data_IF_535271551455
#
_entry.id   IF_535271551455
#
_cell.length_a   1.000
_cell.length_b   1.000
_cell.length_c   1.000
_cell.angle_alpha   90.00
_cell.angle_beta   90.00
_cell.angle_gamma   90.00
#
_symmetry.space_group_name_H-M   'P 1'
#
loop_
_entity.id
_entity.type
_entity.pdbx_description
1 polymer ?
#
# COMPACT_ATOMS: atom_id res chain seq x y z
N UNK A 1 13.55 5.79 -6.29
CA UNK A 1 12.24 4.90 -6.90
C UNK A 1 12.09 5.12 -8.07
N UNK A 2 11.90 6.50 -8.67
CA UNK A 2 11.29 6.48 -10.11
C UNK A 2 12.53 6.05 -10.93
N UNK A 3 13.48 6.05 -11.01
CA UNK A 3 14.72 5.92 -11.47
C UNK A 3 14.65 3.95 -11.39
N UNK A 4 14.40 3.34 -10.73
CA UNK A 4 13.92 2.08 -10.56
C UNK A 4 13.17 1.54 -11.26
N UNK A 5 12.09 2.04 -11.95
CA UNK A 5 10.77 1.88 -12.84
C UNK A 5 11.55 2.08 -14.22
N UNK A 6 12.41 2.67 -14.43
CA UNK A 6 12.87 2.91 -15.45
C UNK A 6 14.37 2.68 -15.91
N UNK A 7 15.28 1.56 -15.75
CA UNK A 7 16.59 1.16 -15.79
C UNK A 7 17.33 1.32 -17.13
N UNK A 8 16.29 1.09 -18.59
CA UNK A 8 16.62 1.04 -19.11
C UNK A 8 17.00 2.33 -19.89
N UNK A 9 16.36 3.73 -19.04
CA UNK A 9 17.04 5.27 -19.82
C UNK A 9 18.01 5.38 -19.09
N UNK A 10 19.02 4.80 -17.85
CA UNK A 10 19.90 4.96 -16.76
C UNK A 10 21.17 5.89 -17.63
N UNK A 11 21.16 5.00 -18.49
CA UNK A 11 22.35 5.71 -20.02
C UNK A 11 22.21 7.05 -20.45
N UNK A 12 20.43 7.13 -21.03
CA UNK A 12 19.81 8.72 -21.39
C UNK A 12 20.22 9.87 -20.17
N UNK A 13 19.35 9.43 -19.17
CA UNK A 13 19.31 10.13 -18.07
C UNK A 13 20.55 10.62 -17.56
N UNK A 14 21.42 9.60 -17.25
CA UNK A 14 23.20 10.36 -17.33
C UNK A 14 23.82 11.67 -18.00
N UNK A 15 23.38 10.90 -19.82
CA UNK A 15 23.63 12.08 -20.74
C UNK A 15 23.27 13.61 -20.21
N UNK A 16 22.14 13.30 -20.28
CA UNK A 16 21.42 14.61 -20.43
C UNK A 16 21.64 15.38 -18.80
N UNK A 17 21.92 14.47 -17.54
CA UNK A 17 22.53 15.00 -16.50
C UNK A 17 24.20 15.82 -16.31
N UNK A 18 25.33 15.25 -17.08
CA UNK A 18 26.49 15.51 -17.30
C UNK A 18 26.32 16.68 -17.84
N UNK A 19 25.60 17.31 -19.05
CA UNK A 19 25.64 18.80 -19.19
C UNK A 19 25.26 19.88 -18.35
N UNK A 20 25.45 19.45 -17.33
CA UNK A 20 24.63 20.49 -16.14
C UNK A 20 25.68 20.22 -14.98
N UNK A 21 26.39 20.72 -14.04
CA UNK A 21 27.37 20.99 -13.37
C UNK A 21 26.41 21.74 -12.25
N UNK A 22 25.25 21.50 -11.81
CA UNK A 22 24.50 21.83 -10.18
C UNK A 22 25.06 20.91 -9.03
N UNK A 23 25.15 21.65 -7.69
CA UNK A 23 25.30 20.78 -6.98
C UNK A 23 24.17 19.72 -6.50
N UNK A 24 22.75 20.05 -6.60
CA UNK A 24 21.72 19.10 -6.46
C UNK A 24 21.61 18.15 -7.29
N UNK A 25 22.63 18.47 -8.66
CA UNK A 25 22.61 17.20 -9.67
C UNK A 25 23.56 16.67 -9.79
N UNK A 26 24.61 16.89 -9.08
CA UNK A 26 25.71 16.31 -8.94
C UNK A 26 25.62 14.88 -8.18
N UNK A 27 24.93 14.90 -7.29
CA UNK A 27 24.61 14.01 -5.99
C UNK A 27 23.78 12.78 -6.70
N UNK A 28 23.08 13.40 -7.57
CA UNK A 28 21.95 12.30 -8.53
C UNK A 28 22.73 11.40 -9.55
N UNK A 29 23.85 12.81 -10.22
CA UNK A 29 24.24 11.76 -11.10
C UNK A 29 25.48 10.91 -10.72
N UNK A 30 26.40 11.38 -9.57
CA UNK A 30 26.53 9.75 -9.15
C UNK A 30 25.81 8.74 -8.56
N UNK A 31 24.90 9.06 -8.02
CA UNK A 31 23.84 7.27 -8.26
C UNK A 31 23.58 7.09 -9.44
N UNK A 32 23.44 7.88 -10.77
CA UNK A 32 23.13 7.31 -12.03
C UNK A 32 24.46 6.18 -12.33
N UNK A 33 25.75 7.08 -11.94
CA UNK A 33 27.09 6.58 -12.40
C UNK A 33 27.18 5.48 -11.98
N UNK A 34 26.62 4.67 -10.92
CA UNK A 34 26.53 4.00 -9.50
C UNK A 34 26.13 3.21 -10.22
N UNK A 35 24.79 3.23 -10.43
CA UNK A 35 23.79 2.01 -11.14
C UNK A 35 24.13 1.70 -12.53
N UNK A 36 25.09 2.47 -13.29
CA UNK A 36 25.51 2.35 -14.96
C UNK A 36 26.93 1.30 -14.47
N UNK A 37 27.48 1.33 -13.26
CA UNK A 37 28.67 0.53 -13.40
C UNK A 37 28.32 -0.20 -12.88
N UNK A 38 27.32 -1.07 -11.72
CA UNK A 38 26.49 -1.89 -11.07
C UNK A 38 25.95 -2.46 -12.72
N UNK A 39 25.40 -2.39 -13.30
CA UNK A 39 24.75 -2.99 -15.07
C UNK A 39 26.04 -3.20 -15.56
N UNK A 40 27.10 -2.53 -15.68
CA UNK A 40 27.84 -3.12 -16.63
C UNK A 40 28.88 -3.81 -15.76
N UNK A 41 29.25 -4.38 -14.47
CA UNK A 41 29.83 -5.27 -14.08
C UNK A 41 28.66 -6.49 -13.77
N UNK A 42 27.71 -6.14 -13.55
CA UNK A 42 26.88 -7.51 -13.34
C UNK A 42 26.45 -8.34 -14.89
N UNK A 43 26.26 -7.17 -15.90
CA UNK A 43 25.83 -7.71 -17.41
C UNK A 43 24.29 -7.42 -17.30
N UNK A 44 23.39 -6.70 -16.73
CA UNK A 44 22.44 -6.38 -16.25
C UNK A 44 22.45 -5.20 -16.42
N UNK A 45 21.10 -5.31 -17.28
CA UNK A 45 20.46 -3.85 -17.54
C UNK A 45 19.01 -3.43 -16.06
N UNK A 46 18.34 -4.44 -15.90
CA UNK A 46 17.46 -4.18 -14.96
C UNK A 46 17.71 -4.60 -13.85
N UNK A 47 18.23 -3.64 -12.47
CA UNK A 47 19.21 -3.70 -11.29
C UNK A 47 17.63 -4.24 -10.32
N UNK A 48 16.53 -4.72 -10.71
CA UNK A 48 15.28 -4.75 -9.96
C UNK A 48 14.62 -3.84 -9.01
N UNK A 49 14.08 -4.03 -8.02
CA UNK A 49 13.26 -2.93 -7.23
C UNK A 49 13.71 -2.97 -6.15
N UNK A 50 13.63 -1.70 -5.66
CA UNK A 50 14.43 -0.95 -4.88
C UNK A 50 13.64 -1.59 -3.50
N UNK A 51 14.66 -1.98 -2.40
CA UNK A 51 13.88 -2.04 -1.23
C UNK A 51 13.47 -0.59 -0.48
N UNK A 52 12.31 -0.45 -0.02
CA UNK A 52 12.11 1.14 0.63
C UNK A 52 12.58 1.46 1.70
N UNK A 53 13.28 0.86 2.74
CA UNK A 53 14.31 0.88 4.10
C UNK A 53 15.63 1.46 3.74
N UNK A 54 16.32 2.12 3.76
CA UNK A 54 17.74 1.99 2.96
C UNK A 54 18.31 2.08 4.39
N UNK A 55 19.37 0.94 4.67
CA UNK A 55 20.33 0.72 5.74
C UNK A 55 21.37 2.12 5.84
N UNK A 56 20.76 1.84 7.33
CA UNK A 56 21.73 3.07 7.97
C UNK A 56 22.88 2.49 8.92
N UNK A 57 24.23 2.46 9.34
CA UNK A 57 24.91 2.85 10.29
C UNK A 57 24.77 3.70 11.23
N UNK A 58 25.50 3.55 12.73
CA UNK A 58 25.67 4.63 13.53
C UNK A 58 27.12 5.71 12.91
N UNK A 59 27.58 5.55 11.88
CA UNK A 59 28.72 6.33 11.62
C UNK A 59 28.12 7.16 10.32
N UNK A 60 26.68 7.14 9.56
CA UNK A 60 26.29 7.90 8.89
C UNK A 60 26.33 7.31 7.11
N UNK A 61 27.00 6.40 7.26
CA UNK A 61 26.90 5.04 5.99
C UNK A 61 25.34 4.64 5.79
N UNK A 62 25.26 5.00 4.54
CA UNK A 62 23.88 4.56 3.74
C UNK A 62 24.15 3.67 3.04
N UNK A 63 23.38 2.31 2.87
CA UNK A 63 23.36 1.53 1.63
C UNK A 63 21.68 1.18 1.38
N UNK A 64 22.28 1.46 -0.16
CA UNK A 64 20.53 1.17 -0.73
C UNK A 64 20.70 -0.27 -1.56
N UNK A 65 19.76 -0.97 -1.30
CA UNK A 65 19.55 -2.28 -1.92
C UNK A 65 18.30 -2.35 -2.87
N UNK A 66 19.00 -2.82 -3.95
CA UNK A 66 17.79 -3.42 -4.63
C UNK A 66 18.07 -4.93 -4.90
N UNK A 67 16.81 -5.55 -5.14
CA UNK A 67 16.42 -6.95 -5.32
C UNK A 67 15.71 -7.20 -6.82
N UNK A 68 16.65 -8.07 -7.84
CA UNK A 68 16.59 -8.49 -8.80
C UNK A 68 16.55 -10.12 -8.92
N UNK A 69 14.93 -10.72 -9.19
CA UNK A 69 14.53 -12.43 -9.59
C UNK A 69 15.46 -12.79 -11.08
N UNK A 70 16.51 -13.23 -10.81
CA UNK A 70 17.19 -13.48 -12.37
C UNK A 70 16.75 -15.03 -12.61
N UNK A 71 16.25 -15.29 -13.53
CA UNK A 71 16.43 -16.74 -14.02
C UNK A 71 17.34 -17.62 -14.20
N UNK A 72 17.98 -17.15 -14.27
CA UNK A 72 19.92 -17.94 -14.56
C UNK A 72 20.99 -17.43 -13.89
N UNK A 73 21.68 -18.16 -13.03
CA UNK A 73 22.66 -17.46 -12.80
C UNK A 73 23.94 -17.17 -13.59
N UNK A 74 23.96 -17.92 -15.28
CA UNK A 74 24.34 -17.55 -15.83
C UNK A 74 24.24 -16.54 -16.99
N UNK A 75 22.93 -15.67 -16.82
CA UNK A 75 23.01 -14.17 -17.35
C UNK A 75 23.26 -13.05 -16.77
N UNK A 76 24.51 -13.19 -15.54
CA UNK A 76 24.94 -12.38 -14.52
C UNK A 76 25.98 -12.77 -15.04
N UNK A 77 26.94 -11.57 -15.23
CA UNK A 77 29.02 -11.50 -15.41
C UNK A 77 29.29 -11.65 -13.64
N UNK A 78 29.58 -12.50 -13.42
CA UNK A 78 29.96 -12.68 -12.00
C UNK A 78 31.70 -12.85 -11.66
N UNK A 79 32.16 -11.91 -12.37
CA UNK A 79 33.92 -11.42 -12.86
C UNK A 79 34.61 -11.45 -11.59
N UNK A 80 34.37 -10.84 -10.44
CA UNK A 80 34.54 -10.96 -8.89
C UNK A 80 34.03 -11.60 -7.63
N UNK A 81 32.44 -12.06 -8.04
CA UNK A 81 31.79 -12.61 -7.07
C UNK A 81 31.85 -14.15 -7.22
N UNK A 82 30.66 -14.88 -6.62
CA UNK A 82 29.64 -16.38 -6.59
C UNK A 82 28.57 -15.87 -5.93
N UNK A 83 27.80 -16.73 -6.69
CA UNK A 83 26.71 -17.36 -6.06
C UNK A 83 26.71 -17.99 -4.86
N UNK A 84 26.29 -17.38 -3.75
CA UNK A 84 26.16 -18.13 -2.69
C UNK A 84 24.82 -18.94 -2.17
N UNK A 85 24.61 -20.07 -1.67
CA UNK A 85 23.73 -20.66 -1.25
C UNK A 85 22.78 -19.62 -0.35
N UNK A 86 21.43 -19.65 0.41
CA UNK A 86 20.95 -18.49 1.00
C UNK A 86 20.97 -19.12 2.38
N UNK A 87 21.37 -20.65 2.57
CA UNK A 87 21.32 -20.98 4.06
C UNK A 87 22.96 -20.18 4.68
N UNK A 88 23.71 -19.73 3.80
CA UNK A 88 25.17 -19.38 3.94
C UNK A 88 25.27 -18.25 4.17
N UNK A 89 24.09 -17.31 3.86
CA UNK A 89 23.86 -15.82 4.02
C UNK A 89 22.97 -15.64 4.94
N UNK A 90 22.18 -16.92 5.27
CA UNK A 90 21.08 -16.68 6.10
C UNK A 90 22.14 -16.60 7.73
N UNK A 91 22.87 -16.13 8.03
CA UNK A 91 23.41 -16.50 9.40
C UNK A 91 22.53 -15.35 10.89
N UNK A 92 21.79 -15.99 11.54
CA UNK A 92 21.18 -14.88 12.50
C UNK A 92 22.67 -14.15 13.40
N UNK A 93 22.85 -12.91 12.92
CA UNK A 93 23.47 -12.03 13.62
C UNK A 93 22.89 -11.14 14.56
N UNK A 94 23.23 -10.75 15.79
CA UNK A 94 23.06 -10.62 16.73
C UNK A 94 23.57 -8.79 16.43
N UNK A 95 22.88 -7.95 15.92
CA UNK A 95 22.75 -6.71 15.81
C UNK A 95 22.94 -5.60 16.95
N UNK A 96 24.02 -5.50 17.34
CA UNK A 96 24.50 -4.21 18.53
C UNK A 96 24.53 -2.67 17.89
N UNK A 97 24.14 -1.60 18.93
CA UNK A 97 24.27 -0.25 18.12
C UNK A 97 25.32 -0.04 17.43
N UNK A 98 26.73 -1.13 17.59
CA UNK A 98 27.94 -0.71 17.03
C UNK A 98 27.81 -1.31 15.51
N UNK A 99 26.95 -2.15 15.32
CA UNK A 99 27.08 -3.23 14.25
C UNK A 99 27.63 -2.40 12.92
N UNK A 100 28.85 -2.83 12.45
CA UNK A 100 29.38 -2.65 10.56
C UNK A 100 27.67 -2.44 10.10
N UNK A 101 27.91 -1.70 8.86
CA UNK A 101 26.84 -1.45 7.70
C UNK A 101 27.10 -3.23 6.83
N UNK A 102 27.78 -3.35 7.00
CA UNK A 102 27.98 -5.04 6.57
C UNK A 102 27.35 -5.89 7.06
N UNK A 103 27.21 -5.92 8.45
CA UNK A 103 26.74 -6.89 9.32
C UNK A 103 24.75 -6.42 9.32
N UNK A 104 24.82 -5.30 9.45
CA UNK A 104 23.29 -5.12 9.43
C UNK A 104 22.75 -5.26 8.03
N UNK A 105 23.99 -4.59 7.07
CA UNK A 105 23.12 -5.45 5.66
C UNK A 105 22.43 -6.95 5.30
N UNK A 106 23.75 -8.03 6.27
CA UNK A 106 23.78 -9.53 5.84
C UNK A 106 22.57 -9.75 6.96
N UNK A 107 21.99 -9.06 7.97
CA UNK A 107 21.13 -9.65 8.67
C UNK A 107 19.53 -8.85 8.18
N UNK A 108 19.73 -8.41 7.46
CA UNK A 108 18.11 -7.97 6.83
C UNK A 108 18.22 -8.31 4.77
N UNK A 109 19.02 -9.07 4.85
CA UNK A 109 18.79 -9.72 3.09
C UNK A 109 17.43 -11.21 3.21
N UNK A 110 17.36 -11.51 4.06
CA UNK A 110 16.40 -12.52 4.45
C UNK A 110 15.19 -11.83 4.18
N UNK A 111 14.82 -10.44 4.46
CA UNK A 111 13.92 -9.06 5.05
C UNK A 111 13.34 -8.89 3.95
N UNK A 112 14.49 -8.22 3.37
CA UNK A 112 14.28 -7.43 1.90
C UNK A 112 13.87 -8.26 0.61
N UNK A 113 14.12 -9.85 0.50
CA UNK A 113 13.99 -10.40 -0.55
C UNK A 113 12.35 -11.01 -0.33
N UNK A 114 12.11 -10.95 1.55
CA UNK A 114 10.56 -11.69 1.81
C UNK A 114 9.71 -10.41 0.82
N UNK A 115 10.11 -9.42 1.58
CA UNK A 115 9.29 -8.10 1.44
C UNK A 115 9.00 -7.94 -0.42
N UNK A 116 10.54 -7.88 -0.61
CA UNK A 116 10.01 -7.66 -2.53
C UNK A 116 9.04 -8.84 -3.13
N UNK A 117 9.15 -10.54 -2.39
CA UNK A 117 8.43 -11.51 -3.09
C UNK A 117 6.40 -11.04 -2.87
N UNK A 118 6.61 -10.34 -1.88
CA UNK A 118 5.57 -10.31 -1.56
C UNK A 118 4.78 -9.07 -1.84
N UNK A 119 5.68 -8.06 -2.07
CA UNK A 119 5.39 -6.35 -2.73
C UNK A 119 4.68 -6.92 -3.69
N UNK A 120 4.65 -7.57 -4.76
CA UNK A 120 5.15 -7.87 -5.97
C UNK A 120 3.28 -9.22 -6.03
N UNK A 121 2.49 -9.28 -5.37
CA UNK A 121 1.39 -10.27 -5.51
C UNK A 121 0.79 -9.48 -5.48
N UNK A 122 -0.48 -10.09 -6.46
CA UNK A 122 -1.80 -9.46 -6.92
C UNK A 122 -2.83 -9.92 -5.26
N UNK A 123 -3.98 -9.50 -5.39
CA UNK A 123 -5.02 -9.63 -4.57
C UNK A 123 -5.72 -10.83 -6.05
N UNK A 124 -6.23 -12.18 -5.16
CA UNK A 124 -7.23 -12.62 -6.50
C UNK A 124 -8.56 -11.98 -6.41
N UNK A 125 -9.44 -12.43 -7.29
CA UNK A 125 -10.45 -11.96 -7.69
C UNK A 125 -11.44 -11.97 -6.67
N UNK A 126 -12.09 -10.10 -6.60
CA UNK A 126 -13.05 -10.32 -5.25
C UNK A 126 -13.39 -8.76 -5.60
N UNK A 127 -14.22 -8.94 -3.87
CA UNK A 127 -14.77 -7.47 -3.05
C UNK A 127 -13.85 -7.72 -2.03
N UNK A 128 -12.99 -6.60 -1.45
CA UNK A 128 -12.29 -6.49 -0.63
C UNK A 128 -12.90 -5.40 0.60
N UNK A 129 -13.23 -5.73 1.66
CA UNK A 129 -12.82 -4.10 2.67
C UNK A 129 -11.44 -4.05 3.28
N UNK A 130 -10.82 -2.92 3.01
CA UNK A 130 -9.78 -2.13 3.28
C UNK A 130 -9.90 -1.16 4.67
N UNK A 131 -8.66 -1.41 5.40
CA UNK A 131 -9.08 -0.48 6.89
C UNK A 131 -7.99 0.43 6.39
N UNK A 132 -8.05 1.98 6.43
CA UNK A 132 -6.78 2.79 6.43
C UNK A 132 -6.43 3.08 8.04
N UNK A 133 -4.81 2.91 8.49
CA UNK A 133 -4.36 3.22 9.19
C UNK A 133 -3.32 4.04 8.92
N UNK A 134 -3.29 5.36 9.58
CA UNK A 134 -2.11 6.36 9.61
C UNK A 134 -1.03 6.72 10.88
N UNK A 135 0.06 6.42 10.50
CA UNK A 135 1.18 7.14 11.55
C UNK A 135 1.93 8.06 10.66
N UNK A 136 1.74 9.52 11.82
CA UNK A 136 2.87 10.56 11.42
C UNK A 136 3.91 10.30 12.33
N UNK A 137 5.10 11.19 11.63
CA UNK A 137 6.56 10.22 11.86
C UNK A 137 7.16 12.00 11.49
N UNK A 138 8.16 12.40 12.32
CA UNK A 138 8.57 13.90 12.47
C UNK A 138 8.85 14.23 11.02
N UNK A 139 8.79 13.63 9.78
CA UNK A 139 9.11 14.16 8.46
C UNK A 139 8.16 13.63 7.35
N UNK A 140 7.34 12.32 7.58
CA UNK A 140 6.40 12.08 6.70
C UNK A 140 5.21 11.14 7.75
N UNK A 141 3.87 10.90 6.86
CA UNK A 141 2.72 10.40 6.81
C UNK A 141 3.30 8.70 6.52
N UNK A 142 2.99 7.58 7.11
CA UNK A 142 3.53 6.20 7.03
C UNK A 142 1.94 5.59 7.04
N UNK A 143 1.60 4.31 6.25
CA UNK A 143 0.60 3.42 6.51
C UNK A 143 1.08 2.40 7.26
N UNK A 144 -0.03 1.56 7.74
CA UNK A 144 0.28 0.42 8.58
C UNK A 144 -0.18 -0.29 7.39
N UNK A 145 0.53 -1.45 7.12
CA UNK A 145 -0.01 -2.27 6.37
C UNK A 145 0.35 -3.86 6.78
N UNK A 146 -0.22 -4.99 5.91
CA UNK A 146 0.35 -6.59 6.15
C UNK A 146 1.75 -6.62 5.76
N UNK A 147 2.53 -7.43 6.20
CA UNK A 147 3.97 -7.49 5.75
C UNK A 147 3.53 -9.21 4.54
N UNK A 148 2.70 -8.85 4.77
CA UNK A 148 2.74 -10.41 3.81
C UNK A 148 1.58 -9.49 2.44
N UNK A 149 1.23 -8.59 2.43
CA UNK A 149 0.78 -7.83 1.48
C UNK A 149 1.05 -6.20 1.34
N UNK A 150 2.07 -5.93 1.41
CA UNK A 150 2.42 -4.34 1.30
C UNK A 150 2.11 -3.18 0.84
N UNK A 151 1.83 -4.25 -0.42
CA UNK A 151 1.02 -3.34 -1.54
C UNK A 151 -0.46 -2.74 -1.70
N UNK A 152 -0.99 -3.47 -0.36
CA UNK A 152 -2.57 -3.54 -0.13
C UNK A 152 -2.36 -3.16 1.42
N UNK A 153 -3.40 -1.84 1.43
CA UNK A 153 -4.23 -1.57 2.62
C UNK A 153 -4.56 -3.13 3.73
N UNK A 154 -4.16 -3.36 5.23
CA UNK A 154 -4.74 -4.28 5.69
C UNK A 154 -6.37 -4.62 5.30
N UNK A 155 -6.37 -5.72 5.18
CA UNK A 155 -8.14 -5.79 4.29
C UNK A 155 -8.53 -7.43 4.54
N UNK A 156 -9.74 -7.51 4.41
CA UNK A 156 -10.45 -8.64 4.38
C UNK A 156 -11.56 -8.94 2.99
N UNK A 157 -11.41 -10.03 2.23
CA UNK A 157 -12.80 -10.39 1.34
C UNK A 157 -13.79 -10.90 1.99
N UNK A 158 -15.01 -9.93 1.16
CA UNK A 158 -16.12 -9.78 0.93
C UNK A 158 -16.72 -10.85 -0.03
N UNK A 159 -16.82 -11.07 -0.71
CA UNK A 159 -17.01 -11.75 -1.89
C UNK A 159 -16.22 -12.47 -2.97
N UNK A 160 -16.42 -13.06 -3.94
CA UNK A 160 -15.66 -13.24 -5.46
C UNK A 160 -16.25 -12.59 -6.61
N UNK A 161 -17.21 -11.89 -6.29
CA UNK A 161 -17.54 -10.51 -7.04
C UNK A 161 -17.39 -9.50 -6.83
N UNK A 162 -16.41 -9.09 -8.00
CA UNK A 162 -15.09 -7.68 -7.58
C UNK A 162 -16.80 -6.29 -7.44
N UNK A 163 -17.83 -6.52 -8.20
CA UNK A 163 -18.76 -5.27 -8.92
C UNK A 163 -19.94 -4.83 -7.84
N UNK A 164 -19.47 -4.05 -6.93
CA UNK A 164 -21.18 -3.21 -6.82
C UNK A 164 -21.97 -2.99 -7.40
N UNK A 165 -22.83 -3.25 -7.34
CA UNK A 165 -24.26 -2.35 -7.87
C UNK A 165 -24.50 -1.25 -7.49
N UNK A 166 -25.50 -0.71 -7.97
CA UNK A 166 -26.04 0.75 -7.12
C UNK A 166 -27.04 0.40 -6.26
N UNK A 167 -27.27 -0.95 -6.52
CA UNK A 167 -28.78 -0.84 -5.40
C UNK A 167 -28.17 -1.14 -4.41
N UNK A 168 -26.98 -2.38 -4.00
CA UNK A 168 -25.67 -2.43 -3.01
C UNK A 168 -25.48 -1.39 -2.55
N UNK A 169 -25.11 -0.91 -3.46
CA UNK A 169 -24.37 0.77 -2.91
C UNK A 169 -25.00 2.13 -2.06
N UNK A 170 -26.61 2.07 -2.69
CA UNK A 170 -27.39 2.70 -2.12
C UNK A 170 -27.70 2.32 -0.30
N UNK A 171 -28.61 1.14 -0.68
CA UNK A 171 -28.61 0.17 0.52
C UNK A 171 -27.22 0.65 1.65
N UNK A 172 -26.49 0.24 1.17
CA UNK A 172 -25.19 0.49 2.37
C UNK A 172 -25.06 2.17 2.60
N UNK A 173 -24.98 2.81 1.87
CA UNK A 173 -25.23 4.18 2.37
C UNK A 173 -26.16 4.90 3.46
N UNK A 174 -27.35 4.22 2.72
CA UNK A 174 -28.96 4.39 3.49
C UNK A 174 -28.95 4.17 5.45
N UNK A 175 -28.01 3.48 5.82
CA UNK A 175 -28.06 2.48 7.25
C UNK A 175 -27.66 3.45 7.96
N UNK A 176 -27.41 4.82 7.76
CA UNK A 176 -27.88 5.94 9.02
C UNK A 176 -29.49 6.34 8.85
N UNK A 177 -29.84 6.03 8.13
CA UNK A 177 -31.57 6.23 7.81
C UNK A 177 -32.46 5.66 8.97
N UNK A 178 -33.70 6.27 9.72
CA UNK A 178 -34.34 5.40 10.39
C UNK A 178 -35.11 4.38 9.10
N UNK A 179 -35.29 3.24 10.06
CA UNK A 179 -36.18 2.24 8.87
C UNK A 179 -37.20 2.67 8.39
N UNK A 180 -37.24 3.32 7.44
CA UNK A 180 -38.13 4.15 6.39
C UNK A 180 -38.57 2.70 5.54
N UNK A 181 -39.54 1.85 5.99
CA UNK A 181 -39.59 0.54 5.12
C UNK A 181 -38.98 -0.07 4.76
N UNK A 182 -38.07 -1.17 5.33
CA UNK A 182 -37.28 -2.09 4.70
C UNK A 182 -37.71 -2.99 3.16
N UNK A 183 -37.67 -2.09 2.43
CA UNK A 183 -38.05 -3.26 0.95
C UNK A 183 -36.87 -3.48 0.79
N UNK A 184 -36.04 -3.46 1.36
CA UNK A 184 -34.75 -4.49 0.94
C UNK A 184 -34.93 -5.05 0.42
N UNK A 185 -34.62 -5.75 -0.97
CA UNK A 185 -34.13 -7.12 -1.57
C UNK A 185 -33.13 -8.21 -0.68
N UNK A 186 -33.61 -9.65 -0.69
CA UNK A 186 -32.98 -10.25 -0.37
C UNK A 186 -31.23 -10.41 -0.31
N UNK A 187 -30.83 -9.83 -1.84
CA UNK A 187 -29.23 -9.46 -2.42
C UNK A 187 -28.80 -8.67 -1.87
N UNK A 188 -29.59 -7.17 -1.16
CA UNK A 188 -29.32 -5.99 -0.41
C UNK A 188 -28.66 -6.08 0.88
N UNK A 189 -29.29 -7.01 1.98
CA UNK A 189 -29.40 -7.66 3.04
C UNK A 189 -28.04 -8.59 3.29
N UNK A 190 -28.06 -9.56 2.00
CA UNK A 190 -27.25 -10.36 2.02
C UNK A 190 -25.65 -9.98 1.33
N UNK A 191 -25.53 -8.82 1.01
CA UNK A 191 -24.31 -7.95 0.99
C UNK A 191 -24.09 -7.67 1.88
N UNK A 192 -24.98 -6.63 2.73
CA UNK A 192 -24.62 -5.95 4.31
C UNK A 192 -24.60 -6.99 5.05
N UNK A 193 -24.80 -8.16 5.32
CA UNK A 193 -24.05 -9.21 6.42
C UNK A 193 -22.82 -9.52 6.02
N UNK A 194 -22.21 -9.68 4.39
CA UNK A 194 -21.30 -9.86 4.18
C UNK A 194 -20.38 -8.94 4.45
N UNK A 195 -20.57 -7.79 4.46
CA UNK A 195 -20.15 -6.36 4.20
C UNK A 195 -19.46 -6.40 5.94
N UNK A 196 -20.57 -6.49 6.79
CA UNK A 196 -20.35 -6.68 8.50
C UNK A 196 -19.97 -7.91 8.89
N UNK A 197 -19.92 -8.94 8.43
CA UNK A 197 -18.92 -9.79 8.48
C UNK A 197 -17.62 -9.59 8.72
N UNK A 198 -17.58 -9.32 7.04
CA UNK A 198 -15.84 -8.64 6.86
C UNK A 198 -15.85 -7.67 7.43
N UNK A 199 -16.09 -6.94 8.41
CA UNK A 199 -15.81 -5.62 8.91
C UNK A 199 -15.24 -6.03 9.97
N UNK A 200 -16.17 -6.74 10.78
CA UNK A 200 -15.76 -7.57 12.11
C UNK A 200 -14.48 -8.56 12.08
N UNK A 201 -14.00 -9.37 11.45
CA UNK A 201 -12.62 -10.40 10.78
C UNK A 201 -11.71 -9.04 11.17
N UNK A 202 -12.06 -7.83 10.38
CA UNK A 202 -10.84 -7.02 9.62
C UNK A 202 -10.34 -6.23 11.12
N UNK A 203 -11.69 -5.88 12.03
CA UNK A 203 -11.60 -5.00 13.15
C UNK A 203 -10.81 -6.16 14.31
N UNK A 204 -11.25 -7.50 14.14
CA UNK A 204 -10.09 -8.82 14.90
C UNK A 204 -8.95 -8.60 15.05
N UNK A 205 -9.25 -8.60 13.30
CA UNK A 205 -7.14 -8.71 12.51
C UNK A 205 -6.48 -7.53 13.37
N UNK A 206 -7.27 -6.21 13.12
CA UNK A 206 -6.72 -4.77 13.46
C UNK A 206 -6.43 -4.28 14.79
N UNK A 207 -7.06 -5.69 15.68
CA UNK A 207 -7.19 -5.17 17.16
C UNK A 207 -7.93 -3.92 17.78
N UNK A 208 -9.00 -3.93 17.17
CA UNK A 208 -9.67 -2.78 17.01
C UNK A 208 -10.86 -3.08 18.26
N UNK A 209 -10.90 -2.23 19.15
CA UNK A 209 -12.41 -2.27 20.07
C UNK A 209 -13.71 -2.37 19.51
N UNK A 210 -14.39 -3.03 20.40
CA UNK A 210 -16.09 -2.54 19.52
C UNK A 210 -16.27 -0.81 19.82
N UNK A 211 -16.32 -0.73 21.01
CA UNK A 211 -16.14 1.12 20.83
C UNK A 211 -15.82 1.57 19.96
N UNK A 212 -14.27 1.63 19.55
CA UNK A 212 -13.54 2.40 18.52
C UNK A 212 -14.08 1.93 17.55
N UNK A 213 -14.52 0.50 17.13
CA UNK A 213 -15.22 -0.01 15.68
C UNK A 213 -16.31 1.08 15.22
N UNK A 214 -17.26 1.30 16.14
CA UNK A 214 -18.97 2.47 16.28
C UNK A 214 -18.40 3.70 15.81
N UNK A 215 -17.03 4.33 15.74
CA UNK A 215 -16.80 5.90 15.47
C UNK A 215 -15.94 5.85 13.89
N UNK A 216 -15.60 4.48 13.86
CA UNK A 216 -14.59 4.19 12.21
C UNK A 216 -15.81 4.56 11.19
N UNK A 217 -15.59 5.17 9.93
CA UNK A 217 -16.75 5.56 8.92
C UNK A 217 -15.82 5.10 7.50
N UNK A 218 -17.04 4.76 6.74
CA UNK A 218 -16.97 3.95 5.28
C UNK A 218 -16.66 5.16 4.64
N UNK A 219 -15.88 4.57 4.07
CA UNK A 219 -15.57 5.84 2.60
C UNK A 219 -16.89 5.39 1.65
N UNK A 220 -17.66 6.49 1.55
CA UNK A 220 -18.92 6.46 0.77
C UNK A 220 -18.89 7.14 -0.32
N UNK A 221 -17.80 7.92 -0.58
CA UNK A 221 -17.99 8.54 -2.42
C UNK A 221 -17.71 7.81 -3.62
N UNK A 222 -16.82 6.73 -3.31
CA UNK A 222 -16.99 5.69 -4.43
C UNK A 222 -16.50 4.66 -4.00
N UNK A 223 -16.78 3.19 -4.85
CA UNK A 223 -16.04 2.24 -4.49
C UNK A 223 -14.78 2.13 -5.34
N UNK A 224 -13.10 1.76 -5.20
CA UNK A 224 -12.42 1.91 -5.46
C UNK A 224 -12.60 0.30 -6.32
N UNK A 225 -11.94 0.49 -7.35
CA UNK A 225 -11.79 -0.20 -8.46
C UNK A 225 -10.54 -0.37 -9.13
N UNK A 226 -9.80 -1.25 -8.58
CA UNK A 226 -8.13 -1.29 -8.99
C UNK A 226 -8.09 -1.88 -10.65
N UNK A 227 -8.90 -2.47 -10.74
CA UNK A 227 -8.94 -3.46 -12.04
C UNK A 227 -10.18 -4.51 -12.11
N UNK A 228 -10.49 -4.95 -13.19
CA UNK A 228 -11.86 -5.58 -13.57
C UNK A 228 -12.01 -6.47 -12.45
N UNK A 229 -10.75 -7.11 -12.16
CA UNK A 229 -11.09 -8.36 -11.10
C UNK A 229 -11.44 -8.27 -9.72
N UNK A 230 -10.92 -6.97 -9.31
CA UNK A 230 -10.55 -6.52 -7.78
C UNK A 230 -11.02 -5.02 -7.44
N UNK A 231 -11.39 -4.92 -6.46
CA UNK A 231 -12.46 -3.98 -6.18
C UNK A 231 -12.23 -3.71 -4.81
N UNK A 232 -12.03 -3.03 -4.28
CA UNK A 232 -13.02 -2.65 -2.46
C UNK A 232 -13.16 -1.44 -2.15
N UNK A 233 -13.75 -1.51 -0.60
CA UNK A 233 -14.46 -0.75 0.52
C UNK A 233 -13.56 -0.30 1.64
N UNK A 234 -13.10 1.30 1.63
CA UNK A 234 -12.35 1.29 2.73
C UNK A 234 -13.06 2.01 3.63
N UNK A 235 -12.54 1.56 5.13
CA UNK A 235 -13.38 1.57 6.11
C UNK A 235 -11.65 2.81 6.44
N UNK A 236 -11.99 3.65 7.60
CA UNK A 236 -11.07 5.17 8.25
C UNK A 236 -11.58 4.93 9.62
N UNK A 237 -10.80 5.35 10.28
CA UNK A 237 -11.06 5.46 11.87
C UNK A 237 -11.43 7.61 11.57
N UNK A 238 -12.16 7.50 13.12
CA UNK A 238 -12.61 8.61 13.13
C UNK A 238 -11.52 9.51 12.64
N UNK A 239 -11.68 11.03 12.89
CA UNK A 239 -10.98 12.00 12.26
C UNK A 239 -9.87 12.40 13.16
N UNK A 240 -10.62 12.14 14.24
CA UNK A 240 -9.16 12.27 15.14
C UNK A 240 -7.98 11.14 15.61
N UNK A 241 -8.63 10.31 15.23
CA UNK A 241 -7.81 9.27 15.05
C UNK A 241 -7.10 8.70 14.06
N UNK A 242 -7.43 8.96 12.70
CA UNK A 242 -7.07 8.66 11.66
C UNK A 242 -5.66 9.09 11.83
N UNK A 243 -4.62 9.54 11.97
CA UNK A 243 -3.19 9.65 12.39
C UNK A 243 -2.76 9.69 13.90
N UNK A 244 -2.41 8.77 14.24
CA UNK A 244 -1.53 8.43 15.19
C UNK A 244 -0.26 9.69 15.16
N UNK A 245 -0.38 10.29 16.58
CA UNK A 245 1.16 11.66 16.83
C UNK A 245 2.11 10.97 16.92
N UNK A 246 3.33 11.67 16.29
CA UNK A 246 5.00 10.62 16.57
C UNK A 246 5.40 10.70 18.50
N UNK A 247 5.70 9.50 18.52
CA UNK A 247 5.98 8.87 19.69
C UNK A 247 4.89 8.11 21.11
N UNK A 248 3.30 8.41 20.30
CA UNK A 248 2.82 6.85 20.51
C UNK A 248 3.70 5.88 19.99
N UNK A 249 4.04 4.99 20.61
CA UNK A 249 4.53 3.73 19.83
C UNK A 249 3.43 2.80 19.77
N UNK A 250 2.86 2.23 18.78
CA UNK A 250 1.86 1.71 18.63
C UNK A 250 2.05 0.61 19.06
N UNK A 251 1.36 -0.39 19.72
CA UNK A 251 1.03 -1.35 20.01
C UNK A 251 1.37 -2.89 18.89
N UNK A 252 0.59 -2.23 18.08
CA UNK A 252 0.08 -2.87 16.41
C UNK A 252 1.30 -3.50 15.63
N UNK A 253 2.90 -2.12 16.09
CA UNK A 253 3.70 -2.54 14.94
C UNK A 253 4.80 -3.40 15.96
N UNK A 254 4.71 -3.72 17.34
CA UNK A 254 5.20 -4.74 17.64
C UNK A 254 4.74 -6.36 17.45
N UNK A 255 3.60 -6.53 16.58
CA UNK A 255 3.20 -7.62 16.27
C UNK A 255 3.67 -8.60 14.97
N UNK A 256 4.64 -7.85 14.49
CA UNK A 256 5.76 -8.50 13.39
C UNK A 256 5.02 -9.08 12.29
N UNK A 257 3.62 -8.85 12.39
CA UNK A 257 2.75 -8.89 10.91
C UNK A 257 2.42 -7.94 10.31
N UNK A 258 2.67 -6.78 10.95
CA UNK A 258 2.47 -5.11 10.23
C UNK A 258 3.89 -4.60 10.17
N UNK A 259 3.78 -3.53 9.12
CA UNK A 259 4.77 -2.47 8.96
C UNK A 259 4.29 -1.31 8.99
N UNK A 260 5.03 -0.52 8.79
CA UNK A 260 4.88 1.61 8.42
C UNK A 260 5.58 1.62 7.15
N UNK A 261 4.90 1.85 6.14
CA UNK A 261 5.40 2.02 4.63
C UNK A 261 5.20 3.82 4.39
N UNK A 262 6.21 4.82 4.07
CA UNK A 262 5.81 5.79 3.72
C UNK A 262 4.73 5.50 2.45
N UNK A 263 3.65 6.93 2.49
CA UNK A 263 2.61 6.94 1.17
C UNK A 263 3.46 6.67 0.12
N UNK A 264 4.71 7.43 -0.23
CA UNK A 264 4.79 7.43 -1.56
C UNK A 264 5.67 6.04 -1.90
N UNK A 265 6.34 5.09 -0.84
CA UNK A 265 6.52 4.05 -0.99
C UNK A 265 5.17 3.03 -1.46
N UNK A 266 4.70 3.16 -0.62
CA UNK A 266 3.29 2.11 -0.89
C UNK A 266 2.52 2.51 -1.98
N UNK A 267 2.37 3.74 -2.39
CA UNK A 267 1.52 4.50 -3.83
C UNK A 267 2.22 3.29 -4.95
N UNK A 268 3.29 3.82 -5.03
CA UNK A 268 4.67 3.05 -6.25
C UNK A 268 4.30 1.37 -6.28
N UNK A 269 5.02 0.63 -4.68
CA UNK A 269 4.57 -0.46 -5.06
C UNK A 269 3.29 -0.75 -5.76
N UNK A 270 2.01 0.05 -5.03
CA UNK A 270 0.74 -0.75 -5.17
C UNK A 270 0.36 -0.50 -6.79
N UNK A 271 0.47 0.47 -7.05
CA UNK A 271 0.65 1.00 -8.75
C UNK A 271 1.70 0.44 -9.64
N UNK A 272 2.37 0.04 -9.43
CA UNK A 272 3.69 -1.12 -9.93
C UNK A 272 3.09 -2.34 -10.00
N UNK A 273 2.04 -2.58 -9.00
CA UNK A 273 1.86 -3.93 -9.03
C UNK A 273 0.62 -4.61 -10.25
N UNK A 274 -0.37 -3.06 -9.65
CA UNK A 274 -1.82 -3.24 -10.79
C UNK A 274 -1.65 -2.40 -12.02
N UNK A 275 -0.52 -1.37 -11.85
CA UNK A 275 -0.87 -0.61 -13.08
C UNK A 275 0.53 0.04 -13.87
N UNK A 276 1.61 -1.24 -13.64
CA UNK A 276 3.25 -0.98 -13.97
C UNK A 276 3.15 0.22 -15.30
N UNK A 277 2.57 -0.62 -16.38
CA UNK A 277 2.86 0.34 -17.83
C UNK A 277 2.99 1.97 -17.24
N UNK A 278 1.50 2.24 -16.98
CA UNK A 278 1.24 3.69 -16.39
C UNK A 278 2.46 4.45 -15.49
N UNK A 279 2.61 3.41 -14.51
CA UNK A 279 3.64 4.08 -13.29
C UNK A 279 5.10 4.21 -14.66
N UNK A 280 5.71 3.22 -15.25
CA UNK A 280 6.72 3.69 -15.76
C UNK A 280 6.76 4.52 -16.57
N UNK A 281 5.84 4.91 -17.64
CA UNK A 281 5.66 5.89 -18.36
C UNK A 281 5.82 7.51 -17.44
N UNK A 282 4.92 7.24 -16.37
CA UNK A 282 4.78 8.38 -15.75
C UNK A 282 6.01 8.72 -15.19
N UNK A 283 7.51 7.91 -14.80
CA UNK A 283 8.42 7.75 -14.39
C UNK A 283 9.37 8.23 -14.77
N UNK A 284 9.05 7.73 -16.15
CA UNK A 284 9.97 8.23 -17.34
C UNK A 284 9.95 9.66 -17.85
N UNK A 285 8.10 10.02 -18.04
CA UNK A 285 8.54 11.54 -18.24
C UNK A 285 8.61 12.31 -17.04
N UNK A 286 8.31 12.51 -15.79
CA UNK A 286 8.85 12.62 -14.57
C UNK A 286 10.26 13.13 -14.86
N UNK A 287 11.00 12.30 -14.73
CA UNK A 287 12.85 12.59 -14.80
C UNK A 287 13.10 13.06 -16.08
N UNK A 288 12.54 13.35 -17.13
CA UNK A 288 12.62 13.77 -17.96
C UNK A 288 12.40 15.28 -18.33
N UNK A 289 11.24 15.38 -17.82
CA UNK A 289 10.67 16.02 -17.65
C UNK A 289 11.49 17.40 -16.37
N UNK A 290 11.57 17.04 -15.34
CA UNK A 290 12.66 17.26 -13.86
C UNK A 290 13.89 17.71 -14.34
N UNK A 291 14.39 17.19 -15.58
CA UNK A 291 16.01 17.53 -16.07
C UNK A 291 15.88 18.76 -16.94
N UNK A 292 15.05 18.23 -18.25
CA UNK A 292 14.64 19.35 -19.48
C UNK A 292 14.19 20.48 -18.43
N UNK A 293 13.60 20.88 -17.02
CA UNK A 293 13.06 22.12 -16.57
C UNK A 293 14.19 22.82 -15.56
N UNK A 294 15.31 21.73 -15.11
CA UNK A 294 15.89 22.78 -14.69
C UNK A 294 17.80 22.82 -15.73
N UNK A 295 17.38 22.19 -16.84
CA UNK A 295 18.43 22.65 -18.24
C UNK A 295 17.45 23.82 -18.52
N UNK A 296 16.38 23.98 -18.88
CA UNK A 296 15.79 25.81 -19.00
C UNK A 296 15.92 26.86 -18.55
N UNK A 297 15.79 25.96 -17.05
CA UNK A 297 15.91 27.15 -16.03
C UNK A 297 17.61 27.74 -16.60
N UNK A 298 18.66 26.93 -15.93
CA UNK A 298 19.92 27.41 -16.13
C UNK A 298 19.92 28.25 -17.38
N UNK A 299 20.02 27.54 -18.67
CA UNK A 299 19.86 28.48 -19.94
C UNK A 299 19.06 30.09 -19.80
N UNK A 300 18.11 29.96 -18.75
CA UNK A 300 17.61 30.95 -18.67
C UNK A 300 18.40 32.46 -17.49
N UNK A 301 19.09 31.59 -17.25
CA UNK A 301 20.10 32.51 -16.21
C UNK A 301 21.12 33.17 -16.93
N UNK A 302 21.83 31.91 -18.09
CA UNK A 302 23.04 32.40 -18.67
C UNK A 302 22.53 33.57 -19.99
N UNK A 303 21.58 33.44 -20.44
CA UNK A 303 21.02 34.19 -21.46
C UNK A 303 21.55 35.68 -21.49
N UNK A 304 22.13 35.92 -22.58
CA UNK A 304 22.93 37.21 -22.43
C UNK A 304 22.33 38.43 -23.01
N UNK A 305 21.19 37.86 -24.13
CA UNK A 305 20.79 38.56 -25.24
C UNK A 305 18.84 38.90 -24.52
N UNK A 306 18.18 39.76 -25.27
CA UNK A 306 17.04 39.72 -25.03
C UNK A 306 15.66 38.70 -25.78
N UNK A 307 16.63 37.99 -26.93
CA UNK A 307 16.44 36.75 -28.19
C UNK A 307 15.94 34.83 -27.12
N UNK A 308 17.74 35.29 -26.33
CA UNK A 308 17.27 33.85 -25.71
C UNK A 308 16.96 34.20 -24.50
N UNK A 309 16.61 35.45 -23.67
CA UNK A 309 15.92 35.51 -22.51
C UNK A 309 14.07 35.12 -22.99
N UNK A 310 13.72 35.41 -24.19
CA UNK A 310 12.75 35.23 -24.56
C UNK A 310 12.50 33.80 -24.67
N UNK A 311 13.06 33.04 -25.39
CA UNK A 311 13.17 31.46 -26.22
C UNK A 311 13.65 30.80 -24.99
N UNK A 312 14.27 31.35 -23.98
CA UNK A 312 14.07 30.41 -22.44
C UNK A 312 13.33 30.58 -21.55
N UNK A 313 11.96 31.49 -21.47
CA UNK A 313 10.97 31.97 -21.01
C UNK A 313 9.63 31.13 -21.90
N UNK A 314 10.11 30.56 -22.92
CA UNK A 314 9.05 29.88 -23.90
C UNK A 314 8.97 28.79 -23.64
N UNK A 315 10.16 28.25 -23.51
CA UNK A 315 10.60 26.98 -22.61
C UNK A 315 9.89 26.60 -22.05
N UNK A 316 10.09 26.94 -20.66
CA UNK A 316 10.01 27.11 -19.20
C UNK A 316 8.45 27.38 -19.00
N UNK A 317 8.12 27.82 -19.62
CA UNK A 317 6.56 28.11 -19.66
C UNK A 317 6.01 26.68 -20.31
N UNK A 318 6.64 26.26 -21.44
CA UNK A 318 5.72 24.74 -22.12
C UNK A 318 6.42 23.57 -21.26
N UNK A 319 7.25 23.81 -20.47
CA UNK A 319 7.73 22.88 -19.42
C UNK A 319 6.96 22.83 -18.25
N UNK A 320 6.47 24.20 -18.02
CA UNK A 320 5.67 24.08 -16.69
C UNK A 320 3.92 23.34 -17.18
N UNK A 321 3.61 23.84 -18.31
CA UNK A 321 2.92 23.58 -18.93
C UNK A 321 2.45 21.50 -18.51
N UNK A 322 3.54 21.15 -19.27
CA UNK A 322 3.57 19.65 -19.40
C UNK A 322 3.85 18.87 -18.05
N UNK A 323 4.32 19.55 -16.99
CA UNK A 323 4.55 19.01 -15.59
C UNK A 323 3.16 19.49 -15.15
N UNK A 324 2.62 20.15 -14.93
CA UNK A 324 1.34 20.21 -14.89
C UNK A 324 -0.11 19.32 -15.17
N UNK A 325 0.15 19.22 -16.41
CA UNK A 325 -0.40 18.09 -17.13
C UNK A 325 0.02 16.66 -16.66
N UNK A 326 1.06 16.03 -16.57
CA UNK A 326 1.58 15.23 -15.85
C UNK A 326 1.03 14.99 -14.00
N UNK A 327 0.87 15.79 -13.45
CA UNK A 327 0.45 15.77 -12.77
C UNK A 327 -0.94 15.99 -12.43
N UNK A 328 -1.80 16.42 -12.95
CA UNK A 328 -3.07 16.18 -13.41
C UNK A 328 -3.45 14.59 -13.46
N UNK A 329 -2.67 14.19 -14.45
CA UNK A 329 -3.23 12.50 -14.78
C UNK A 329 -2.54 11.62 -13.65
N UNK A 330 -0.87 12.34 -12.89
CA UNK A 330 -0.97 11.33 -11.72
C UNK A 330 -1.92 11.61 -10.87
N UNK A 331 -2.63 12.43 -10.38
CA UNK A 331 -3.41 12.56 -9.22
C UNK A 331 -4.93 11.62 -9.82
N UNK A 332 -5.24 11.86 -11.19
CA UNK A 332 -6.44 10.65 -11.47
C UNK A 332 -6.57 9.14 -11.41
N UNK A 333 -5.49 9.19 -11.16
CA UNK A 333 -4.54 7.40 -10.89
C UNK A 333 -4.65 7.33 -9.19
N UNK A 334 -4.65 8.20 -8.25
CA UNK A 334 -3.77 8.20 -7.23
C UNK A 334 -5.41 7.81 -6.27
N UNK A 335 -6.04 7.17 -5.82
CA UNK A 335 -6.99 6.81 -4.90
C UNK A 335 -6.86 7.38 -4.01
N UNK A 336 -6.08 6.84 -2.90
CA UNK A 336 -5.35 7.13 -1.84
C UNK A 336 -5.28 8.35 -1.32
N UNK A 337 -5.00 9.66 -1.94
CA UNK A 337 -5.07 10.84 -1.26
C UNK A 337 -6.01 11.17 -1.04
N UNK A 338 -7.63 11.00 -2.03
CA UNK A 338 -8.58 11.17 -1.73
C UNK A 338 -9.50 10.82 -0.37
N UNK A 339 -9.29 9.26 -0.35
CA UNK A 339 -9.36 8.46 0.86
C UNK A 339 -8.81 9.39 2.09
N UNK A 340 -7.20 9.68 2.08
CA UNK A 340 -6.75 10.20 3.10
C UNK A 340 -7.34 11.80 3.64
N UNK A 341 -7.45 12.37 2.04
CA UNK A 341 -8.78 13.70 2.84
C UNK A 341 -10.19 13.42 3.41
N UNK A 342 -10.12 12.46 2.81
CA UNK A 342 -11.51 12.27 3.67
C UNK A 342 -11.65 12.09 5.10
N UNK A 343 -10.27 10.78 5.33
CA UNK A 343 -10.21 10.11 6.73
C UNK A 343 -10.07 11.63 7.78
N UNK A 344 -8.93 12.55 6.90
CA UNK A 344 -9.18 13.84 7.84
C UNK A 344 -9.68 14.81 8.36
N UNK A 345 -11.13 14.73 7.13
CA UNK A 345 -12.27 16.04 7.10
C UNK A 345 -12.71 14.99 8.73
N UNK A 346 -13.43 16.30 9.42
CA UNK A 346 -14.27 16.24 10.81
C UNK A 346 -15.87 16.71 10.09
N UNK A 347 -16.22 17.27 8.50
CA UNK A 347 -17.12 18.12 8.81
C UNK A 347 -17.98 17.25 7.83
N UNK A 348 -17.31 16.21 7.09
CA UNK A 348 -17.62 15.15 6.20
C UNK A 348 -18.93 14.22 6.71
N UNK A 349 -20.05 14.64 6.95
CA UNK A 349 -21.45 13.32 7.56
C UNK A 349 -20.97 12.31 6.03
N UNK A 350 -20.33 11.17 7.00
CA UNK A 350 -20.46 10.03 6.46
C UNK A 350 -21.02 8.77 7.31
N UNK A 351 -20.85 7.33 7.07
CA UNK A 351 -21.98 6.24 7.14
C UNK A 351 -20.91 5.70 8.63
N UNK A 352 -21.05 6.17 9.51
CA UNK A 352 -20.72 5.22 10.90
C UNK A 352 -20.56 3.76 11.05
N UNK A 353 -19.58 3.01 11.03
CA UNK A 353 -19.97 1.35 11.20
C UNK A 353 -20.66 1.39 12.24
N UNK A 354 -21.26 1.57 12.83
CA UNK A 354 -22.16 1.36 13.98
C UNK A 354 -23.13 1.06 13.40
N UNK A 355 -23.89 2.00 12.21
CA UNK A 355 -25.17 1.56 11.65
C UNK A 355 -25.00 0.15 11.08
N UNK A 356 -23.68 0.04 10.69
CA UNK A 356 -23.44 -1.53 9.50
C UNK A 356 -22.92 -2.74 10.55
N UNK A 357 -22.62 -2.20 12.11
CA UNK A 357 -22.65 -3.25 12.69
C UNK A 357 -24.00 -3.60 13.64
N UNK A 358 -24.77 -2.73 13.41
CA UNK A 358 -26.07 -3.01 14.68
C UNK A 358 -27.20 -3.41 14.00
N UNK A 359 -27.45 -3.47 12.53
CA UNK A 359 -28.55 -4.15 12.02
C UNK A 359 -28.40 -5.87 11.80
N UNK A 360 -27.37 -6.26 12.40
CA UNK A 360 -27.05 -7.87 12.25
C UNK A 360 -28.49 -8.16 13.20
N UNK A 361 -28.62 -7.61 14.49
CA UNK A 361 -29.12 -7.53 15.91
C UNK A 361 -30.51 -7.81 15.64
N UNK A 362 -31.36 -7.38 14.41
CA UNK A 362 -32.83 -7.43 14.29
C UNK A 362 -33.25 -9.14 13.67
N UNK A 363 -32.12 -9.86 13.22
CA UNK A 363 -32.96 -11.12 12.57
C UNK A 363 -32.31 -12.49 13.68
N UNK A 364 -33.01 -12.57 14.72
CA UNK A 364 -32.67 -14.04 15.81
C UNK A 364 -33.62 -13.59 16.89
N UNK A 365 -34.60 -13.27 16.78
CA UNK A 365 -36.39 -13.63 17.40
C UNK A 365 -36.90 -14.62 16.32
N UNK A 366 -36.44 -15.32 15.69
CA UNK A 366 -37.08 -16.41 14.97
C UNK A 366 -37.95 -18.00 16.50
N UNK A 367 -38.62 -17.70 17.21
CA UNK A 367 -39.30 -18.64 17.69
C UNK A 367 -38.89 -19.85 17.65
N UNK A 368 -38.75 -20.58 18.69
CA UNK A 368 -38.25 -22.02 19.15
C UNK A 368 -38.47 -22.90 17.71
N UNK A 369 -37.17 -23.25 17.55
CA UNK A 369 -37.28 -24.33 16.64
C UNK A 369 -37.99 -25.67 17.47
N UNK A 370 -38.86 -26.06 17.97
CA UNK A 370 -39.25 -26.79 18.44
C UNK A 370 -39.72 -27.68 16.98
N UNK A 371 -38.90 -28.17 16.23
CA UNK A 371 -39.37 -29.18 15.29
C UNK A 371 -37.82 -30.50 15.19
N UNK A 372 -38.14 -31.79 15.55
CA UNK A 372 -36.96 -32.83 15.89
C UNK A 372 -36.16 -32.71 17.16
N UNK A 373 -36.72 -32.48 17.99
CA UNK A 373 -36.27 -33.15 19.68
C UNK A 373 -36.47 -34.71 19.24
N UNK A 374 -35.79 -35.32 19.63
CA UNK A 374 -35.60 -36.93 19.54
C UNK A 374 -36.42 -37.52 21.00
N UNK A 375 -37.35 -38.40 20.49
CA UNK A 375 -37.90 -38.83 22.01
C UNK A 375 -36.86 -39.22 23.33
N UNK A 376 -37.77 -39.02 24.17
CA UNK A 376 -36.82 -38.92 25.25
C UNK A 376 -36.81 -40.50 25.33
N UNK A 377 -35.60 -41.02 26.46
CA UNK A 377 -35.10 -42.46 26.49
C UNK A 377 -36.27 -42.96 27.08
N UNK A 378 -37.28 -44.12 27.22
CA UNK A 378 -38.57 -44.61 27.53
C UNK A 378 -37.59 -45.03 29.04
N UNK A 379 -38.19 -44.43 30.40
CA UNK A 379 -37.56 -45.15 31.66
C UNK A 379 -38.44 -46.33 31.83
N UNK A 380 -37.53 -47.45 31.59
CA UNK A 380 -37.84 -48.37 32.67
C UNK A 380 -38.14 -48.44 33.99
N UNK A 381 -39.60 -48.71 33.75
CA UNK A 381 -39.98 -48.91 35.45
C UNK A 381 -39.19 -50.29 36.29
N UNK A 382 -38.32 -50.09 36.74
CA UNK A 382 -37.58 -51.25 37.56
C UNK A 382 -39.13 -51.19 38.86
N UNK A 383 -39.68 -52.33 38.72
CA UNK A 383 -40.66 -53.18 39.82
C UNK A 383 -39.96 -53.19 41.12
N UNK A 384 -40.29 -52.36 42.39
CA UNK A 384 -39.89 -53.52 43.32
C UNK A 384 -40.31 -54.34 43.90
N UNK A 385 -39.12 -55.39 43.67
CA UNK A 385 -39.25 -56.63 44.23
C UNK A 385 -39.26 -56.73 45.83
N UNK A 386 -40.45 -57.30 46.92
CA UNK A 386 -40.31 -57.64 47.93
C UNK A 386 -39.45 -58.77 47.99
N UNK A 387 -38.91 -58.85 49.20
CA UNK A 387 -37.80 -59.90 49.77
C UNK A 387 -38.03 -61.17 49.60
N UNK A 388 -37.23 -62.16 49.97
CA UNK A 388 -36.88 -62.82 51.15
C UNK A 388 -35.42 -62.82 51.43
#
# INVERSE_FOLDING_TARGET
MRVACTWDDTKCLKTLMEEHTSSTIHFRTKLLLAALQMQSSLCLQDLGQLYYKPLRDSQGTVVISTINYVKSPKSVSVLNSRWLPMNKVFKKAVLSEESSISDVLMASIQDQINYHQVSSLKLGRGLYLAYLKMQSSVDMIQLVVSTKTPNMLPHCKVRDNPHVSAEEWQYLKQQHLPDVLDNASELQRNFLELVTSAAKRLFNYMDISNEDANTHRLYDTEVIELTDEVSFIVICPSAEFSCAVPGQREILLQRGDLISLPIQVFEMIHLNTYQSTIVQKYCKLSCLLELDAATASHLHREAFSNSEVVIAKERLARLQDLQTKLETLWKSVRWLADVIAFARDRNIGSILMRHVLEKEVGVSTSPKRDLLQLPPPKVIKSTPGRGS
#
